data_IF_815168251660
#
_entry.id   IF_815168251660
#
_cell.length_a   1.000
_cell.length_b   1.000
_cell.length_c   1.000
_cell.angle_alpha   90.00
_cell.angle_beta   90.00
_cell.angle_gamma   90.00
#
_symmetry.space_group_name_H-M   'P 1'
#
loop_
_entity.id
_entity.type
_entity.pdbx_description
1 polymer ?
#
# COMPACT_ATOMS: atom_id res chain seq x y z
N UNK A 1 -9.26 -1.45 24.96
CA UNK A 1 -8.63 -2.99 24.55
C UNK A 1 -9.13 -2.90 23.48
N UNK A 2 -8.81 -3.35 22.09
CA UNK A 2 -8.92 -3.80 20.92
C UNK A 2 -10.37 -5.00 21.09
N UNK A 3 -11.42 -5.01 20.33
CA UNK A 3 -12.08 -5.66 20.37
C UNK A 3 -12.06 -6.72 19.09
N UNK A 4 -13.02 -8.37 19.97
CA UNK A 4 -12.10 -9.31 19.09
C UNK A 4 -12.14 -9.23 17.38
N UNK A 5 -13.69 -9.47 17.17
CA UNK A 5 -14.01 -8.95 15.91
C UNK A 5 -13.19 -7.49 14.97
N UNK A 6 -13.13 -6.74 16.21
CA UNK A 6 -11.80 -5.53 14.81
C UNK A 6 -10.58 -6.04 15.13
N UNK A 7 -10.10 -6.75 16.21
CA UNK A 7 -8.27 -7.78 16.21
C UNK A 7 -8.49 -8.40 14.61
N UNK A 8 -9.81 -9.51 14.69
CA UNK A 8 -9.43 -10.54 13.68
C UNK A 8 -9.81 -9.79 12.32
N UNK A 9 -10.20 -8.62 11.82
CA UNK A 9 -10.42 -7.48 10.88
C UNK A 9 -9.05 -6.83 10.39
N UNK A 10 -8.20 -6.90 11.06
CA UNK A 10 -6.98 -5.80 11.55
C UNK A 10 -6.38 -6.74 10.83
N UNK A 11 -6.26 -8.15 12.05
CA UNK A 11 -5.39 -9.77 11.56
C UNK A 11 -4.97 -9.73 9.64
N UNK A 12 -6.59 -9.78 9.36
CA UNK A 12 -6.40 -10.23 7.94
C UNK A 12 -6.01 -8.85 6.57
N UNK A 13 -6.44 -7.41 7.65
CA UNK A 13 -5.77 -6.53 6.88
C UNK A 13 -4.06 -6.31 6.78
N UNK A 14 -3.37 -6.85 8.05
CA UNK A 14 -2.41 -6.96 8.19
C UNK A 14 -1.18 -7.98 7.28
N UNK A 15 -2.47 -9.27 7.01
CA UNK A 15 -2.06 -10.33 5.80
C UNK A 15 -2.23 -9.98 4.54
N UNK A 16 -3.14 -8.58 4.02
CA UNK A 16 -3.81 -8.07 3.19
C UNK A 16 -2.39 -7.08 2.52
N UNK A 17 -1.71 -6.03 3.26
CA UNK A 17 -0.76 -5.28 2.95
C UNK A 17 0.68 -6.12 2.75
N UNK A 18 0.67 -7.52 3.75
CA UNK A 18 2.48 -8.23 3.16
C UNK A 18 1.84 -8.83 1.57
N UNK A 19 0.96 -9.12 1.44
CA UNK A 19 0.31 -9.89 0.27
C UNK A 19 0.37 -8.49 -0.59
N UNK A 20 0.27 -7.06 -0.62
CA UNK A 20 0.44 -6.25 -1.68
C UNK A 20 1.93 -6.09 -1.66
N UNK A 21 2.98 -6.04 -0.68
CA UNK A 21 4.28 -5.99 -0.63
C UNK A 21 4.80 -7.53 -1.34
N UNK A 22 4.35 -8.55 -1.02
CA UNK A 22 4.70 -9.29 -1.97
C UNK A 22 4.42 -9.74 -3.35
N UNK A 23 3.38 -9.14 -4.01
CA UNK A 23 2.69 -8.61 -5.56
C UNK A 23 3.44 -7.54 -5.92
N UNK A 24 3.81 -6.69 -5.68
CA UNK A 24 4.54 -5.53 -5.90
C UNK A 24 6.52 -5.96 -5.94
N UNK A 25 6.95 -6.72 -4.57
CA UNK A 25 7.72 -7.08 -5.48
C UNK A 25 8.61 -8.61 -6.36
N UNK A 26 7.17 -9.19 -6.71
CA UNK A 26 6.87 -9.98 -8.15
C UNK A 26 6.88 -8.98 -9.48
N UNK A 27 6.37 -7.97 -9.30
CA UNK A 27 6.25 -7.51 -10.18
C UNK A 27 7.25 -6.47 -10.84
N UNK A 28 8.51 -6.14 -9.90
CA UNK A 28 9.70 -5.66 -9.76
C UNK A 28 10.26 -6.29 -10.28
N UNK A 29 10.74 -7.83 -10.16
CA UNK A 29 11.10 -9.05 -10.52
C UNK A 29 10.81 -9.43 -11.83
N UNK A 30 9.64 -9.08 -12.38
CA UNK A 30 9.43 -8.98 -14.26
C UNK A 30 9.86 -8.15 -14.70
N UNK A 31 10.11 -7.08 -14.13
CA UNK A 31 10.17 -5.67 -14.86
C UNK A 31 11.77 -5.82 -14.79
N UNK A 32 12.28 -6.30 -13.83
CA UNK A 32 14.21 -6.71 -14.16
C UNK A 32 14.59 -7.54 -15.47
N UNK A 33 13.31 -8.55 -15.50
CA UNK A 33 13.75 -9.53 -17.09
C UNK A 33 13.57 -9.41 -18.10
N UNK A 34 12.69 -8.05 -18.01
CA UNK A 34 12.36 -7.15 -19.51
C UNK A 34 13.27 -6.06 -19.54
N UNK A 35 14.18 -5.92 -18.66
CA UNK A 35 15.13 -4.47 -18.82
C UNK A 35 14.67 -3.21 -18.38
N UNK A 36 13.74 -3.38 -17.34
CA UNK A 36 13.03 -1.79 -16.94
C UNK A 36 13.26 -1.77 -15.92
N UNK A 37 14.37 -1.41 -15.36
CA UNK A 37 15.18 -1.15 -14.04
C UNK A 37 14.00 0.29 -13.55
N UNK A 38 13.57 1.19 -14.31
CA UNK A 38 13.13 2.45 -13.44
C UNK A 38 11.44 1.96 -12.79
N UNK A 39 10.66 1.09 -14.27
CA UNK A 39 9.79 0.35 -13.77
C UNK A 39 9.72 -0.48 -12.48
N UNK A 40 11.22 -1.36 -12.44
CA UNK A 40 11.45 -2.08 -11.19
C UNK A 40 11.48 -0.86 -9.93
N UNK A 41 12.12 -0.11 -10.06
CA UNK A 41 12.34 0.73 -9.19
C UNK A 41 10.69 1.27 -8.48
N UNK A 42 9.94 2.04 -9.08
CA UNK A 42 8.58 2.39 -8.53
C UNK A 42 7.93 1.14 -7.65
N UNK A 43 7.98 0.02 -8.49
CA UNK A 43 7.22 -1.75 -7.72
C UNK A 43 8.09 -1.55 -6.49
N UNK A 44 9.88 -1.33 -6.57
CA UNK A 44 9.92 -2.09 -5.31
C UNK A 44 10.01 -0.78 -4.27
N UNK A 45 10.00 0.75 -4.38
CA UNK A 45 9.30 1.76 -3.77
C UNK A 45 7.84 1.37 -2.99
N UNK A 46 6.84 0.76 -3.94
CA UNK A 46 5.45 0.05 -3.35
C UNK A 46 5.76 -0.99 -2.44
N UNK A 47 6.65 -1.75 -2.93
CA UNK A 47 6.96 -2.87 -1.72
C UNK A 47 7.12 -2.50 -0.43
N UNK A 48 7.93 -1.20 -0.09
CA UNK A 48 8.59 -0.65 0.93
C UNK A 48 7.33 -0.13 1.64
N UNK A 49 6.39 0.80 0.70
CA UNK A 49 5.28 1.22 1.57
C UNK A 49 4.41 0.08 2.10
N UNK A 50 3.66 -0.68 1.33
CA UNK A 50 3.21 -1.92 2.04
C UNK A 50 3.48 -2.80 2.91
N UNK A 51 4.82 -2.65 3.10
CA UNK A 51 5.54 -3.47 4.54
C UNK A 51 5.47 -2.50 5.60
N UNK A 52 5.36 -0.59 4.70
CA UNK A 52 5.40 -0.59 6.59
C UNK A 52 3.46 0.00 6.96
N UNK A 53 2.36 -0.06 6.22
CA UNK A 53 1.57 -0.71 6.23
C UNK A 53 1.15 -1.21 7.08
N UNK A 54 1.63 -2.85 6.55
CA UNK A 54 1.40 -4.03 6.95
C UNK A 54 1.69 -3.53 8.38
N UNK A 55 3.21 -3.12 9.08
CA UNK A 55 3.57 -3.14 10.22
C UNK A 55 2.92 -1.74 11.01
N UNK A 56 1.82 -0.89 10.30
CA UNK A 56 1.35 0.74 10.90
C UNK A 56 -0.05 -0.53 11.63
N UNK A 57 -0.57 -1.51 10.87
CA UNK A 57 -2.02 -2.46 11.37
C UNK A 57 -1.27 -3.31 12.85
N UNK A 58 0.05 -3.98 12.96
CA UNK A 58 0.52 -4.80 13.65
C UNK A 58 0.92 -3.71 14.81
N UNK A 59 1.78 -2.56 14.77
CA UNK A 59 1.76 -1.98 16.23
C UNK A 59 0.50 -1.45 16.57
N UNK A 60 -0.50 -0.91 16.01
CA UNK A 60 -1.61 -0.52 16.40
C UNK A 60 -2.99 -1.67 17.53
N UNK A 61 -2.68 -2.62 16.64
CA UNK A 61 -2.94 -4.39 17.60
C UNK A 61 -2.45 -4.38 19.01
N UNK A 62 -1.21 -4.31 18.34
CA UNK A 62 -0.37 -4.86 19.75
C UNK A 62 -0.36 -3.35 21.08
N UNK A 63 -0.38 -1.82 20.65
CA UNK A 63 -1.05 -0.66 21.88
C UNK A 63 -1.95 -0.76 22.18
N UNK A 64 -3.38 -1.57 20.59
CA UNK A 64 -4.53 -1.71 21.83
C UNK A 64 -4.91 -2.19 22.71
N UNK A 65 -4.30 -3.52 22.97
CA UNK A 65 -3.74 -4.94 23.92
C UNK A 65 -4.12 -5.93 23.20
N UNK A 66 -4.28 -6.09 22.22
CA UNK A 66 -4.85 -7.09 21.23
C UNK A 66 -3.23 -8.05 21.13
N UNK A 67 -3.82 -9.00 19.90
CA UNK A 67 -2.95 -10.01 19.62
C UNK A 67 -2.63 -9.97 18.29
N UNK A 68 -1.61 -9.97 17.74
CA UNK A 68 -1.08 -10.55 16.25
C UNK A 68 -1.09 -11.68 15.71
N UNK A 69 -1.81 -12.29 14.50
CA UNK A 69 -1.29 -13.74 14.40
C UNK A 69 -1.40 -13.35 12.64
N UNK A 70 -0.27 -13.97 12.46
CA UNK A 70 0.14 -13.94 10.88
C UNK A 70 -0.06 -15.16 10.52
N UNK A 71 -0.57 -15.03 8.80
CA UNK A 71 -1.38 -16.29 8.33
C UNK A 71 -0.55 -16.19 7.00
N UNK A 72 -1.00 -17.66 6.32
CA UNK A 72 0.38 -17.92 5.07
C UNK A 72 -0.14 -16.49 4.11
N UNK A 73 1.12 -15.61 3.06
CA UNK A 73 0.65 -15.31 2.40
C UNK A 73 0.55 -16.17 1.19
N UNK A 74 -0.43 -15.86 0.40
CA UNK A 74 -0.58 -16.22 -0.66
C UNK A 74 0.48 -15.95 -2.14
N UNK A 75 0.62 -16.82 -3.19
CA UNK A 75 2.03 -16.68 -4.04
C UNK A 75 1.77 -15.90 -5.39
N UNK A 76 2.23 -14.91 -5.37
CA UNK A 76 1.78 -13.86 -6.39
C UNK A 76 1.44 -14.09 -7.99
N UNK A 77 1.41 -13.40 -8.90
CA UNK A 77 1.65 -13.79 -10.35
C UNK A 77 2.81 -13.45 -10.62
N UNK A 78 3.60 -13.86 -11.53
CA UNK A 78 5.38 -14.03 -12.01
C UNK A 78 5.30 -13.23 -13.44
N UNK A 79 4.13 -13.74 -14.13
CA UNK A 79 4.22 -12.84 -15.94
C UNK A 79 2.91 -12.64 -15.85
N UNK A 80 3.26 -11.40 -16.90
CA UNK A 80 2.17 -10.57 -17.50
C UNK A 80 2.61 -9.96 -18.68
N UNK A 81 1.20 -9.69 -19.47
CA UNK A 81 1.63 -10.09 -21.04
C UNK A 81 2.31 -8.41 -21.26
N UNK A 82 2.74 -7.26 -20.82
CA UNK A 82 2.93 -6.38 -20.85
C UNK A 82 3.22 -5.29 -19.70
N UNK A 83 4.38 -4.72 -19.60
CA UNK A 83 4.34 -3.26 -18.54
C UNK A 83 2.78 -2.52 -18.56
N UNK A 84 2.12 -2.31 -19.22
CA UNK A 84 0.64 -1.55 -19.31
C UNK A 84 0.00 -2.77 -18.35
N UNK A 85 -0.04 -4.47 -18.67
CA UNK A 85 -0.83 -4.84 -18.27
C UNK A 85 -0.56 -5.20 -16.83
N UNK A 86 0.89 -5.01 -15.77
CA UNK A 86 1.55 -4.75 -14.77
C UNK A 86 0.68 -3.65 -14.16
N UNK A 87 0.91 -2.37 -14.57
CA UNK A 87 0.06 -1.39 -13.85
C UNK A 87 -1.29 -1.28 -13.83
N UNK A 88 -2.14 -2.12 -15.00
CA UNK A 88 -3.61 -2.42 -14.92
C UNK A 88 -4.07 -3.23 -13.81
N UNK A 89 -3.03 -4.27 -13.28
CA UNK A 89 -3.37 -5.39 -12.63
C UNK A 89 -3.08 -4.87 -10.85
N UNK A 90 -1.75 -3.65 -11.01
CA UNK A 90 -1.87 -2.60 -9.62
C UNK A 90 -2.74 -2.03 -9.82
N UNK A 91 -3.09 -1.34 -10.16
CA UNK A 91 -4.31 -0.18 -10.31
C UNK A 91 -6.05 -1.21 -9.74
N UNK A 92 -5.96 -2.15 -10.33
CA UNK A 92 -7.19 -2.72 -9.98
C UNK A 92 -6.83 -3.79 -8.01
N UNK A 93 -5.44 -3.57 -8.02
CA UNK A 93 -5.21 -4.07 -6.76
C UNK A 93 -5.32 -3.05 -5.76
N UNK A 94 -5.30 -1.57 -5.96
CA UNK A 94 -5.45 -1.07 -5.27
C UNK A 94 -6.84 -0.74 -4.70
N UNK A 95 -7.58 -0.92 -5.72
CA UNK A 95 -8.83 -0.57 -6.03
C UNK A 95 -9.59 -1.38 -4.94
N UNK A 96 -9.44 -2.83 -5.72
CA UNK A 96 -9.77 -4.36 -3.94
C UNK A 96 -9.18 -3.76 -2.65
N UNK A 97 -7.72 -2.87 -2.42
CA UNK A 97 -7.23 -2.71 -0.83
C UNK A 97 -8.35 -1.97 -0.91
N UNK A 98 -8.94 -0.63 -1.13
CA UNK A 98 -9.56 0.54 -1.20
C UNK A 98 -10.62 -0.43 -0.22
N UNK A 99 -11.43 -1.14 -1.33
CA UNK A 99 -12.76 -2.24 -0.60
C UNK A 99 -12.67 -2.68 0.48
N UNK A 100 -11.28 -3.17 0.76
CA UNK A 100 -11.23 -3.51 2.18
C UNK A 100 -10.71 -2.59 3.34
N UNK A 101 -10.08 -1.45 3.23
CA UNK A 101 -10.12 -0.34 4.10
C UNK A 101 -11.60 -0.01 4.41
N UNK A 102 -12.33 0.16 3.72
CA UNK A 102 -13.72 0.82 3.78
C UNK A 102 -14.55 -0.02 4.39
N UNK A 103 -14.45 -1.59 4.42
CA UNK A 103 -14.74 -2.15 5.08
C UNK A 103 -14.98 -2.63 6.44
N UNK A 104 -13.38 -2.32 6.73
CA UNK A 104 -12.79 -1.82 8.25
C UNK A 104 -13.19 -0.56 8.62
N UNK A 105 -13.66 0.47 7.81
CA UNK A 105 -13.82 1.90 8.02
C UNK A 105 -15.22 1.52 9.04
N UNK A 106 -16.41 1.01 7.55
CA UNK A 106 -17.12 0.32 8.33
C UNK A 106 -17.70 -0.45 9.72
N UNK A 107 -16.81 -1.65 9.74
CA UNK A 107 -16.74 -2.24 10.79
C UNK A 107 -16.40 -1.26 12.32
N UNK A 108 -15.67 -0.30 12.28
CA UNK A 108 -14.97 0.77 13.32
C UNK A 108 -15.98 0.91 13.70
N UNK A 109 -16.82 1.93 12.66
CA UNK A 109 -18.10 2.33 13.00
C UNK A 109 -19.17 1.46 13.43
N UNK A 110 -19.86 0.96 13.08
CA UNK A 110 -20.92 -0.56 13.60
C UNK A 110 -20.16 -0.37 15.07
N UNK A 111 -18.76 -1.32 15.42
CA UNK A 111 -18.46 -1.50 16.59
C UNK A 111 -18.23 -0.06 17.61
N UNK A 112 -18.34 1.36 17.06
CA UNK A 112 -18.33 2.40 17.86
C UNK A 112 -16.82 2.12 18.31
N UNK A 113 -15.92 1.93 17.75
CA UNK A 113 -14.43 2.25 18.07
C UNK A 113 -14.10 2.97 17.28
N UNK A 114 -13.86 4.35 18.13
CA UNK A 114 -13.82 5.84 17.19
C UNK A 114 -12.24 5.91 17.62
N UNK A 115 -11.20 5.33 17.77
CA UNK A 115 -9.43 4.98 18.46
C UNK A 115 -9.47 4.44 16.59
N UNK A 116 -10.16 2.99 16.57
CA UNK A 116 -9.99 2.23 14.89
C UNK A 116 -10.49 3.10 13.75
N UNK A 117 -11.44 4.01 14.02
CA UNK A 117 -12.22 4.63 13.10
C UNK A 117 -10.95 5.51 12.49
N UNK A 118 -10.46 6.27 13.30
CA UNK A 118 -9.38 7.71 13.27
C UNK A 118 -8.19 6.97 12.62
N UNK A 119 -7.47 5.68 13.47
CA UNK A 119 -6.92 5.04 12.73
C UNK A 119 -6.67 4.84 10.88
N UNK A 120 -7.71 4.56 10.80
CA UNK A 120 -8.20 4.16 9.40
C UNK A 120 -8.21 5.35 8.20
N UNK A 121 -8.58 6.45 9.23
CA UNK A 121 -8.58 7.63 8.33
C UNK A 121 -7.30 7.92 7.36
N UNK A 122 -6.35 7.46 7.94
CA UNK A 122 -5.11 7.83 7.02
C UNK A 122 -5.03 6.99 5.79
N UNK A 123 -5.38 5.40 6.31
CA UNK A 123 -5.71 4.37 5.06
C UNK A 123 -6.24 5.10 4.21
N UNK A 124 -7.70 5.80 4.70
CA UNK A 124 -8.38 6.48 3.40
C UNK A 124 -8.43 7.41 3.00
N UNK A 125 -7.05 8.25 3.20
CA UNK A 125 -6.50 8.91 2.39
C UNK A 125 -5.45 8.77 1.40
N UNK A 126 -4.27 7.43 2.05
CA UNK A 126 -3.64 6.91 1.30
C UNK A 126 -4.13 5.84 -0.11
N UNK A 127 -5.01 5.67 0.01
CA UNK A 127 -5.82 4.51 -1.00
C UNK A 127 -6.06 5.57 -2.01
N UNK A 128 -6.70 6.72 -1.98
CA UNK A 128 -7.14 7.82 -2.56
C UNK A 128 -5.62 8.06 -3.40
N UNK A 129 -4.42 8.60 -3.27
CA UNK A 129 -2.92 8.58 -3.73
C UNK A 129 -2.54 7.70 -4.08
N UNK A 130 -3.03 6.15 -3.49
CA UNK A 130 -2.58 4.70 -4.61
C UNK A 130 -3.27 4.85 -5.78
N UNK A 131 -4.14 4.90 -5.51
CA UNK A 131 -5.63 4.47 -6.87
C UNK A 131 -4.53 5.58 -7.93
N UNK A 132 -4.69 7.23 -7.40
CA UNK A 132 -3.87 8.31 -8.95
C UNK A 132 -2.85 7.75 -9.12
N UNK A 133 -1.93 7.43 -8.00
CA UNK A 133 -0.83 7.48 -8.80
C UNK A 133 -0.80 6.34 -9.54
N UNK A 134 -1.29 5.01 -9.33
CA UNK A 134 -0.82 3.60 -10.14
C UNK A 134 -2.06 3.85 -11.71
N UNK A 135 -2.84 4.50 -11.63
CA UNK A 135 -4.13 5.19 -12.78
C UNK A 135 -3.36 6.06 -13.72
N UNK A 136 -2.65 7.42 -13.01
CA UNK A 136 -1.76 8.17 -13.47
C UNK A 136 -0.75 7.44 -14.74
N UNK A 137 -0.01 6.49 -13.90
CA UNK A 137 0.56 5.47 -14.75
C UNK A 137 0.48 4.69 -16.17
N UNK A 138 -1.23 3.83 -15.52
CA UNK A 138 -1.95 3.62 -16.65
C UNK A 138 -2.07 4.24 -17.92
N UNK A 139 -2.88 5.61 -17.51
CA UNK A 139 -3.02 6.62 -18.72
C UNK A 139 -1.69 6.90 -19.55
N UNK A 140 -0.56 7.30 -18.92
CA UNK A 140 0.50 7.47 -19.36
C UNK A 140 1.38 6.28 -20.47
N UNK A 141 0.90 5.40 -20.22
CA UNK A 141 1.25 3.83 -20.92
C UNK A 141 0.18 3.95 -22.50
N UNK A 142 -1.03 4.23 -21.81
CA UNK A 142 -1.85 4.23 -23.09
C UNK A 142 -1.92 4.78 -23.94
N UNK A 143 -1.70 6.43 -23.79
CA UNK A 143 -1.03 7.48 -24.44
C UNK A 143 -0.09 7.20 -25.31
N UNK A 144 0.92 6.83 -24.61
CA UNK A 144 2.46 6.80 -25.63
C UNK A 144 2.37 5.44 -26.45
N UNK A 145 1.49 4.25 -25.82
CA UNK A 145 1.50 3.28 -26.74
C UNK A 145 2.96 2.40 -26.24
N UNK A 146 3.12 1.54 -27.51
CA UNK A 146 4.21 -0.07 -26.90
C UNK A 146 5.73 0.67 -27.51
N UNK A 147 5.41 1.97 -28.10
CA UNK A 147 6.96 1.98 -28.62
C UNK A 147 8.10 2.10 -27.78
N UNK A 148 9.08 1.68 -27.96
CA UNK A 148 10.60 1.36 -26.87
C UNK A 148 10.73 2.86 -27.02
N UNK A 149 11.09 3.74 -27.86
CA UNK A 149 11.29 5.61 -27.27
C UNK A 149 10.52 6.01 -26.14
N UNK A 150 9.05 5.16 -26.14
CA UNK A 150 8.16 6.14 -25.03
C UNK A 150 8.29 5.16 -23.87
N UNK A 151 8.43 3.77 -23.84
CA UNK A 151 8.95 2.69 -22.35
C UNK A 151 10.18 3.39 -21.77
N UNK A 152 11.39 3.59 -23.10
CA UNK A 152 12.29 4.68 -22.48
C UNK A 152 12.11 5.39 -21.73
N UNK A 153 11.21 6.48 -21.64
CA UNK A 153 11.33 7.88 -21.19
C UNK A 153 10.50 7.29 -19.91
N UNK A 154 9.34 6.45 -20.35
CA UNK A 154 8.72 6.48 -18.63
C UNK A 154 9.37 5.60 -17.76
N UNK A 155 10.41 4.71 -17.79
CA UNK A 155 11.73 4.18 -17.45
C UNK A 155 12.66 5.11 -16.88
N UNK A 156 13.10 5.60 -17.19
CA UNK A 156 13.95 7.18 -16.16
C UNK A 156 13.00 7.98 -15.89
N UNK A 157 11.56 8.30 -15.68
CA UNK A 157 11.15 9.48 -14.67
C UNK A 157 10.68 8.06 -13.81
N UNK A 158 10.49 6.92 -13.63
CA UNK A 158 9.80 6.09 -13.14
C UNK A 158 11.22 5.46 -11.74
N UNK A 159 12.18 5.46 -12.25
CA UNK A 159 13.41 5.60 -11.39
C UNK A 159 13.94 6.97 -10.63
N UNK A 160 13.12 7.76 -10.61
CA UNK A 160 13.55 8.96 -9.98
C UNK A 160 12.89 8.73 -8.46
N UNK A 161 11.63 7.88 -8.46
CA UNK A 161 11.00 7.64 -7.51
C UNK A 161 11.96 7.24 -6.44
N UNK A 162 11.09 7.75 -4.95
CA UNK A 162 12.07 7.51 -3.91
C UNK A 162 11.25 6.98 -2.60
N UNK A 163 11.00 5.75 -2.06
CA UNK A 163 11.14 5.54 -0.44
C UNK A 163 10.84 7.10 -0.09
N UNK A 164 9.90 7.56 1.00
CA UNK A 164 9.76 8.53 1.63
C UNK A 164 8.74 7.91 3.03
N UNK A 165 9.34 7.32 4.14
CA UNK A 165 8.07 6.69 5.12
C UNK A 165 7.09 7.81 5.60
N UNK A 166 5.80 7.23 5.75
CA UNK A 166 4.77 7.96 6.50
C UNK A 166 5.93 8.65 7.52
N UNK A 167 5.07 10.00 7.88
CA UNK A 167 5.44 10.65 9.25
C UNK A 167 4.72 9.74 10.74
N UNK A 168 5.84 9.56 11.66
CA UNK A 168 4.90 9.13 12.54
C UNK A 168 3.88 9.65 12.74
N UNK A 169 2.74 8.92 13.02
CA UNK A 169 1.23 9.29 13.46
C UNK A 169 1.63 10.03 14.65
N UNK A 170 0.74 11.84 14.80
CA UNK A 170 1.49 12.69 16.02
C UNK A 170 0.73 11.93 17.21
N UNK A 171 1.72 11.84 18.27
CA UNK A 171 1.35 11.93 19.33
C UNK A 171 0.67 13.01 19.83
N UNK A 172 -0.49 12.52 19.78
CA UNK A 172 -1.29 13.98 20.84
C UNK A 172 -0.52 14.94 21.56
N UNK A 173 -0.12 15.98 21.06
CA UNK A 173 -0.12 17.07 22.29
C UNK A 173 0.77 17.08 23.65
N UNK A 174 2.52 17.17 23.06
CA UNK A 174 3.22 17.88 24.31
C UNK A 174 3.30 19.25 23.92
N UNK A 175 2.31 19.81 24.48
CA UNK A 175 2.59 21.11 24.51
C UNK A 175 4.08 21.66 25.10
N UNK A 176 4.78 22.33 24.54
CA UNK A 176 6.13 22.39 24.79
C UNK A 176 5.77 23.67 26.32
N UNK A 177 5.91 23.42 27.65
CA UNK A 177 5.40 24.31 28.69
C UNK A 177 6.82 25.43 28.20
N UNK A 178 6.65 26.40 28.26
CA UNK A 178 7.54 27.65 28.26
C UNK A 178 8.91 27.58 29.48
N UNK A 179 9.72 27.22 29.17
CA UNK A 179 10.86 27.80 30.47
C UNK A 179 10.78 29.25 30.61
N UNK A 180 10.28 29.24 31.91
CA UNK A 180 10.50 30.57 32.59
C UNK A 180 12.10 31.05 32.98
#
# INVERSE_FOLDING_TARGET
MIKANVQEAFNRQLNAELYSAYLYLSMAAYFQSINLPGFANWMRVQEQEERVHALMFYDYIITRGGRVTLTAIEAPPTEWASPLAVFEDAYKHEQKVTGLINDLVNLALDERDHAAHIFLQWFVNEQVEEEESANNIVQQLKLMGESGNSLFLVDRQLAQRVFVPPAPAQKGGETAAPQA
#
